data_IF_446709870340
#
_entry.id   IF_446709870340
#
_cell.length_a   1.000
_cell.length_b   1.000
_cell.length_c   1.000
_cell.angle_alpha   90.00
_cell.angle_beta   90.00
_cell.angle_gamma   90.00
#
_symmetry.space_group_name_H-M   'P 1'
#
loop_
_entity.id
_entity.type
_entity.pdbx_description
1 polymer ?
#
# COMPACT_ATOMS: atom_id res chain seq x y z
N UNK A 1 -7.85 5.92 15.33
CA UNK A 1 -7.99 5.06 15.27
C UNK A 1 -6.31 4.22 15.26
N UNK A 2 -6.28 3.01 15.89
CA UNK A 2 -4.62 2.49 15.62
C UNK A 2 -4.79 1.01 14.50
N UNK A 3 -4.37 1.17 13.87
CA UNK A 3 -3.84 -0.34 13.26
C UNK A 3 -2.52 -0.73 13.19
N UNK A 4 -1.55 -0.39 13.84
CA UNK A 4 -0.44 -0.88 14.07
C UNK A 4 -0.41 -2.21 14.46
N UNK A 5 0.40 -3.27 13.72
CA UNK A 5 0.70 -4.20 13.87
C UNK A 5 -0.22 -5.22 13.99
N UNK A 6 -1.87 -4.59 13.05
CA UNK A 6 -2.83 -5.67 12.80
C UNK A 6 -2.44 -6.05 11.42
N UNK A 7 -2.26 -7.07 10.98
CA UNK A 7 -2.94 -7.80 9.03
C UNK A 7 -4.20 -7.17 9.09
N UNK A 8 -4.29 -6.99 7.84
CA UNK A 8 -5.41 -6.68 6.78
C UNK A 8 -5.92 -8.28 6.57
N UNK A 9 -6.13 -9.01 6.07
CA UNK A 9 -6.77 -10.01 5.45
C UNK A 9 -7.42 -9.86 5.01
N UNK A 10 -9.21 -9.40 5.28
CA UNK A 10 -10.15 -9.51 4.63
C UNK A 10 -11.17 -8.45 5.72
N UNK A 11 -12.34 -8.16 5.22
CA UNK A 11 -13.06 -6.89 5.61
C UNK A 11 -13.89 -7.69 6.95
N UNK A 12 -14.26 -9.10 6.95
CA UNK A 12 -15.06 -9.36 7.88
C UNK A 12 -14.47 -8.93 9.50
N UNK A 13 -13.58 -9.18 9.96
CA UNK A 13 -12.97 -7.99 11.13
C UNK A 13 -13.04 -7.05 11.49
N UNK A 14 -13.34 -6.33 10.08
CA UNK A 14 -13.16 -4.93 10.45
C UNK A 14 -14.66 -4.24 10.53
N UNK A 15 -14.90 -3.48 12.17
CA UNK A 15 -15.76 -2.75 12.37
C UNK A 15 -16.67 -2.04 11.33
N UNK A 16 -17.74 -1.19 11.33
CA UNK A 16 -18.41 -0.25 10.07
C UNK A 16 -17.35 1.44 10.50
N UNK A 17 -16.76 1.30 11.56
CA UNK A 17 -16.16 2.69 11.99
C UNK A 17 -15.11 2.87 11.39
N UNK A 18 -14.17 1.30 11.51
CA UNK A 18 -12.89 1.37 11.18
C UNK A 18 -13.18 1.78 9.39
N UNK A 19 -13.90 0.71 8.90
CA UNK A 19 -13.67 0.96 7.29
C UNK A 19 -13.80 2.14 6.96
N UNK A 20 -14.97 3.24 7.36
CA UNK A 20 -15.04 3.96 7.27
C UNK A 20 -14.38 5.31 7.40
N UNK A 21 -13.29 5.08 8.76
CA UNK A 21 -12.11 5.76 9.12
C UNK A 21 -11.35 5.67 7.83
N UNK A 22 -10.99 4.36 7.37
CA UNK A 22 -10.00 4.18 6.30
C UNK A 22 -10.09 4.56 5.02
N UNK A 23 -11.74 4.85 4.56
CA UNK A 23 -12.45 5.49 3.13
C UNK A 23 -12.20 7.23 3.32
N UNK A 24 -12.42 7.42 4.90
CA UNK A 24 -12.12 9.14 4.94
C UNK A 24 -10.84 9.27 5.08
N UNK A 25 -9.96 8.35 5.06
CA UNK A 25 -8.48 9.13 4.86
C UNK A 25 -7.71 9.19 3.69
N UNK A 26 -8.64 9.13 2.95
CA UNK A 26 -8.04 9.34 1.21
C UNK A 26 -8.02 10.79 1.25
N UNK A 27 -8.51 11.81 1.47
CA UNK A 27 -8.50 13.45 0.80
C UNK A 27 -7.19 13.99 0.66
N UNK A 28 -6.36 13.51 1.55
CA UNK A 28 -4.71 14.15 2.19
C UNK A 28 -4.09 13.51 0.95
N UNK A 29 -4.21 11.94 0.40
CA UNK A 29 -3.29 11.45 -1.00
C UNK A 29 -3.95 11.62 -1.97
N UNK A 30 -4.99 12.31 -2.05
CA UNK A 30 -5.85 13.27 -3.44
C UNK A 30 -4.97 14.05 -3.57
N UNK A 31 -4.99 14.91 -2.62
CA UNK A 31 -4.11 16.67 -2.66
C UNK A 31 -2.60 16.27 -3.11
N UNK A 32 -1.88 14.94 -2.59
CA UNK A 32 -0.96 14.43 -2.90
C UNK A 32 -0.71 13.77 -4.47
N UNK A 33 -1.40 13.87 -5.13
CA UNK A 33 -1.42 12.99 -6.27
C UNK A 33 -1.97 14.37 -7.42
N UNK A 34 -2.24 15.59 -6.71
CA UNK A 34 -2.70 16.68 -7.77
C UNK A 34 -1.15 17.58 -7.50
N UNK A 35 -0.12 17.78 -6.60
CA UNK A 35 0.89 18.38 -6.99
C UNK A 35 1.91 17.79 -7.51
N UNK A 36 2.76 18.96 -8.10
CA UNK A 36 3.72 19.44 -8.86
C UNK A 36 4.96 17.93 -8.44
N UNK A 37 5.20 17.94 -7.16
CA UNK A 37 5.97 16.92 -6.57
C UNK A 37 5.08 15.85 -6.03
N UNK A 38 4.65 14.78 -6.33
CA UNK A 38 3.89 13.54 -6.25
C UNK A 38 4.60 12.92 -5.24
N UNK A 39 5.01 13.05 -4.46
CA UNK A 39 5.88 12.78 -2.79
C UNK A 39 5.56 13.09 -1.60
N UNK A 40 5.46 12.27 -0.93
CA UNK A 40 5.64 13.17 0.89
C UNK A 40 6.44 11.75 1.56
N UNK A 41 7.16 12.51 2.46
CA UNK A 41 8.06 11.41 2.94
C UNK A 41 7.90 10.91 4.16
N UNK A 42 6.35 10.40 4.60
CA UNK A 42 5.76 9.99 5.49
C UNK A 42 6.05 8.24 5.69
N UNK A 43 6.79 7.32 4.60
CA UNK A 43 7.46 6.00 4.77
C UNK A 43 8.87 6.02 4.83
N UNK A 44 9.68 7.27 4.69
CA UNK A 44 10.71 7.57 4.31
C UNK A 44 12.03 6.57 5.32
N UNK A 45 12.63 5.41 4.58
CA UNK A 45 13.40 4.53 5.30
C UNK A 45 12.19 3.51 5.64
N UNK A 46 11.42 3.45 5.25
CA UNK A 46 10.68 2.21 4.98
C UNK A 46 10.31 1.37 3.96
N UNK A 47 10.82 -0.06 4.33
CA UNK A 47 10.41 -0.93 2.92
C UNK A 47 9.28 -1.38 2.70
N UNK A 48 8.55 -1.72 1.69
CA UNK A 48 7.48 -2.40 1.73
C UNK A 48 7.43 -3.21 0.48
N UNK A 49 7.44 -4.67 0.42
CA UNK A 49 7.71 -5.84 -0.09
C UNK A 49 5.94 -6.24 -1.27
N UNK A 50 6.05 -6.31 -2.13
CA UNK A 50 4.92 -6.82 -2.96
C UNK A 50 5.19 -8.18 -3.43
N UNK A 51 4.67 -9.16 -3.02
CA UNK A 51 4.61 -10.30 -3.17
C UNK A 51 3.44 -11.14 -3.66
N UNK A 52 3.40 -11.29 -5.35
CA UNK A 52 3.01 -11.60 -6.62
C UNK A 52 3.12 -12.56 -6.95
N UNK A 53 2.27 -14.11 -6.21
CA UNK A 53 2.72 -15.61 -7.12
C UNK A 53 1.47 -16.15 -8.29
N UNK A 54 1.14 -15.11 -8.36
CA UNK A 54 0.02 -14.82 -9.84
C UNK A 54 -0.15 -13.48 -10.02
N UNK A 55 -0.31 -13.10 -11.66
CA UNK A 55 -0.27 -11.98 -12.67
C UNK A 55 -1.32 -11.10 -11.91
N UNK A 56 -0.98 -9.81 -11.37
CA UNK A 56 -1.86 -8.86 -11.01
C UNK A 56 -1.80 -7.69 -11.24
N UNK A 57 -1.95 -7.09 -12.44
CA UNK A 57 -1.60 -5.75 -12.76
C UNK A 57 -2.21 -4.58 -12.44
N UNK A 58 -3.41 -4.31 -11.96
CA UNK A 58 -3.83 -3.37 -11.18
C UNK A 58 -3.73 -3.35 -9.67
N UNK A 59 -3.11 -3.94 -8.67
CA UNK A 59 -3.38 -4.04 -7.34
C UNK A 59 -1.39 -4.14 -7.21
N UNK A 60 -0.59 -4.77 -7.85
CA UNK A 60 0.45 -4.25 -7.71
C UNK A 60 1.09 -2.99 -7.92
N UNK A 61 0.43 -2.53 -9.35
CA UNK A 61 0.76 -1.10 -9.64
C UNK A 61 -0.12 -0.32 -8.51
N UNK A 62 -1.08 -0.40 -8.18
CA UNK A 62 -1.76 0.06 -7.36
C UNK A 62 -0.64 0.63 -6.40
N UNK A 63 -0.57 -0.38 -5.55
CA UNK A 63 0.80 -0.58 -4.24
C UNK A 63 1.80 -0.22 -4.54
N UNK A 64 2.96 -0.64 -5.35
CA UNK A 64 3.75 0.16 -5.76
C UNK A 64 3.78 2.17 -6.05
N UNK A 65 2.68 2.15 -6.66
CA UNK A 65 2.47 3.55 -6.38
C UNK A 65 1.96 4.09 -5.39
N UNK A 66 1.10 4.08 -4.82
CA UNK A 66 1.27 4.16 -3.07
C UNK A 66 2.38 4.37 -2.36
N UNK A 67 2.97 3.65 -2.31
CA UNK A 67 4.59 3.37 -1.57
C UNK A 67 5.25 4.42 -1.95
N UNK A 68 5.52 4.65 -3.26
CA UNK A 68 6.20 5.48 -3.71
C UNK A 68 5.94 6.76 -3.56
N UNK A 69 5.01 6.90 -3.73
CA UNK A 69 4.35 8.68 -3.25
C UNK A 69 4.23 8.57 -1.93
N UNK A 70 4.60 7.64 -0.93
CA UNK A 70 4.74 8.14 0.25
C UNK A 70 6.28 7.56 0.83
N UNK A 71 7.39 7.75 -0.19
CA UNK A 71 8.95 7.57 -0.31
C UNK A 71 9.04 6.42 0.53
N UNK A 72 8.59 5.79 0.20
CA UNK A 72 8.95 3.82 0.53
C UNK A 72 9.92 3.14 -0.42
N UNK A 73 10.77 2.80 0.18
CA UNK A 73 11.81 1.89 -0.69
C UNK A 73 10.79 0.27 -1.06
N UNK A 74 10.30 0.10 -2.42
CA UNK A 74 9.87 -0.98 -2.92
C UNK A 74 10.28 -1.85 -3.68
N UNK A 75 10.21 -3.13 -3.23
CA UNK A 75 10.38 -4.50 -3.78
C UNK A 75 9.44 -5.53 -3.98
N UNK A 76 9.40 -5.67 -5.60
CA UNK A 76 8.58 -6.57 -5.95
C UNK A 76 9.30 -7.51 -6.45
N UNK A 77 8.67 -9.32 -5.79
CA UNK A 77 8.79 -10.64 -5.89
C UNK A 77 7.82 -10.88 -6.95
N UNK A 78 7.89 -11.76 -7.98
CA UNK A 78 7.09 -12.27 -9.04
C UNK A 78 7.78 -13.82 -8.82
N UNK A 79 6.43 -14.88 -8.42
CA UNK A 79 6.71 -16.02 -8.96
C UNK A 79 7.39 -16.61 -9.96
N UNK A 80 7.50 -16.00 -10.74
CA UNK A 80 8.63 -16.93 -12.09
C UNK A 80 9.96 -16.74 -11.71
N UNK A 81 10.45 -16.05 -10.67
CA UNK A 81 12.38 -16.08 -10.76
C UNK A 81 12.69 -15.95 -9.02
N UNK A 82 11.79 -16.26 -8.36
CA UNK A 82 11.75 -16.87 -6.95
C UNK A 82 12.09 -18.21 -6.95
N UNK A 83 13.26 -18.50 -6.29
CA UNK A 83 13.50 -20.32 -5.89
C UNK A 83 12.36 -20.90 -4.78
N UNK A 84 11.36 -20.83 -5.98
CA UNK A 84 10.59 -21.97 -4.62
C UNK A 84 10.21 -22.91 -5.67
N UNK A 85 10.96 -23.89 -5.80
CA UNK A 85 11.39 -25.39 -6.31
C UNK A 85 12.95 -25.62 -6.77
#
# INVERSE_FOLDING_TARGET
MDFRGRDLLGIADLSATEIRYILDSVPPFKEVSEREIKKVPTLRGKTIVNLFFEPSTRTRTSFELAATRLSADVINFTGSTSSTL
#
